data_IF_345812831559
#
_entry.id   IF_345812831559
#
_cell.length_a   1.000
_cell.length_b   1.000
_cell.length_c   1.000
_cell.angle_alpha   90.00
_cell.angle_beta   90.00
_cell.angle_gamma   90.00
#
_symmetry.space_group_name_H-M   'P 1'
#
loop_
_entity.id
_entity.type
_entity.pdbx_description
1 polymer ?
#
# COMPACT_ATOMS: atom_id res chain seq x y z
N UNK A 1 13.53 -9.35 -3.26
CA UNK A 1 12.76 -10.28 -3.00
C UNK A 1 12.44 -10.96 -1.63
N UNK A 2 13.26 -10.67 -0.62
CA UNK A 2 13.05 -11.13 0.84
C UNK A 2 12.18 -10.54 1.86
N UNK A 3 11.79 -9.04 1.48
CA UNK A 3 10.88 -8.21 2.37
C UNK A 3 9.89 -8.85 1.92
N UNK A 4 9.64 -9.20 0.45
CA UNK A 4 8.17 -9.69 -0.28
C UNK A 4 7.51 -11.09 0.13
N UNK A 5 8.70 -11.91 0.48
CA UNK A 5 8.13 -13.07 0.98
C UNK A 5 7.65 -13.11 2.77
N UNK A 6 8.62 -12.10 3.65
CA UNK A 6 8.23 -11.59 4.85
C UNK A 6 6.76 -11.28 5.19
N UNK A 7 6.60 -10.53 4.22
CA UNK A 7 5.51 -9.63 4.19
C UNK A 7 4.11 -10.63 4.07
N UNK A 8 4.33 -11.35 2.91
CA UNK A 8 3.86 -12.52 2.80
C UNK A 8 3.46 -13.30 3.98
N UNK A 9 4.52 -13.64 4.44
CA UNK A 9 4.13 -14.65 5.49
C UNK A 9 3.57 -14.02 6.54
N UNK A 10 3.49 -13.01 7.14
CA UNK A 10 3.05 -12.06 8.16
C UNK A 10 1.64 -11.76 7.70
N UNK A 11 1.18 -11.66 6.61
CA UNK A 11 0.03 -11.21 6.34
C UNK A 11 -0.95 -12.78 6.33
N UNK A 12 0.01 -13.78 5.61
CA UNK A 12 -0.70 -15.23 5.77
C UNK A 12 -0.64 -15.87 6.80
N UNK A 13 -0.12 -15.26 8.12
CA UNK A 13 -0.33 -15.70 9.32
C UNK A 13 -1.34 -15.02 10.12
N UNK A 14 -1.52 -14.20 9.68
CA UNK A 14 -2.39 -13.08 10.29
C UNK A 14 -4.13 -13.77 9.49
N UNK A 15 -4.21 -14.34 8.80
CA UNK A 15 -5.23 -14.43 7.79
C UNK A 15 -5.91 -15.35 8.28
N UNK A 16 -5.09 -16.25 8.69
CA UNK A 16 -4.74 -17.89 9.33
C UNK A 16 -5.86 -17.88 10.52
N UNK A 17 -5.15 -16.47 11.12
CA UNK A 17 -5.56 -16.50 12.80
C UNK A 17 -6.84 -15.80 12.55
N UNK A 18 -7.53 -15.20 11.93
CA UNK A 18 -8.49 -14.54 11.46
C UNK A 18 -9.60 -15.42 11.53
N UNK A 19 -9.55 -16.23 10.00
CA UNK A 19 -10.35 -17.26 9.24
C UNK A 19 -9.52 -18.88 10.02
N UNK A 20 -9.79 -18.66 11.20
CA UNK A 20 -10.27 -20.17 11.42
C UNK A 20 -11.56 -21.24 11.08
N UNK A 21 -11.11 -21.50 9.69
CA UNK A 21 -12.02 -22.68 9.00
C UNK A 21 -12.35 -22.24 7.70
N UNK A 22 -10.85 -21.64 7.08
CA UNK A 22 -10.41 -21.28 5.95
C UNK A 22 -9.42 -22.35 5.07
N UNK A 23 -9.32 -23.39 4.98
CA UNK A 23 -8.08 -23.99 4.15
C UNK A 23 -8.26 -23.64 3.15
N UNK A 24 -7.27 -22.86 2.60
CA UNK A 24 -7.37 -22.15 1.27
C UNK A 24 -5.67 -21.86 1.24
N UNK A 25 -5.08 -23.08 -0.36
CA UNK A 25 -4.28 -22.03 -0.83
C UNK A 25 -4.19 -20.74 -1.25
N UNK A 26 -3.25 -19.52 -0.66
CA UNK A 26 -3.27 -17.97 -1.66
C UNK A 26 -3.82 -18.35 -2.79
N UNK A 27 -5.00 -18.04 -3.44
CA UNK A 27 -5.24 -17.88 -4.84
C UNK A 27 -4.55 -17.59 -5.84
N UNK A 28 -3.63 -17.53 -6.83
CA UNK A 28 -2.74 -17.57 -7.77
C UNK A 28 -3.45 -16.23 -8.11
N UNK A 29 -2.48 -15.09 -8.15
CA UNK A 29 -2.95 -13.32 -8.14
C UNK A 29 -3.06 -12.54 -6.75
N UNK A 30 -2.94 -13.24 -5.70
CA UNK A 30 -3.24 -12.19 -4.80
C UNK A 30 -2.37 -11.01 -4.43
N UNK A 31 -0.69 -11.82 -4.51
CA UNK A 31 0.30 -11.01 -4.57
C UNK A 31 0.79 -10.52 -6.39
N UNK A 32 1.22 -9.86 -6.76
CA UNK A 32 2.12 -9.23 -7.71
C UNK A 32 3.41 -8.70 -7.56
N UNK A 33 4.23 -9.21 -8.44
CA UNK A 33 5.69 -8.56 -8.45
C UNK A 33 5.78 -8.06 -9.40
N UNK A 34 6.54 -6.95 -10.29
CA UNK A 34 6.70 -6.77 -11.47
C UNK A 34 8.38 -5.44 -10.83
N UNK A 35 9.04 -6.24 -11.80
CA UNK A 35 10.87 -5.54 -11.65
C UNK A 35 11.63 -5.92 -13.28
N UNK A 36 11.58 -4.64 -13.98
CA UNK A 36 12.37 -5.10 -15.41
C UNK A 36 13.61 -5.54 -15.38
N UNK A 37 14.32 -5.89 -14.03
CA UNK A 37 16.03 -7.25 -13.83
C UNK A 37 15.19 -8.38 -13.30
N UNK A 38 13.85 -8.82 -13.07
CA UNK A 38 13.71 -10.32 -13.12
C UNK A 38 14.21 -11.00 -13.97
N UNK A 39 14.63 -12.15 -13.78
CA UNK A 39 15.09 -13.33 -14.79
C UNK A 39 14.18 -14.09 -14.79
N UNK A 40 14.23 -15.36 -15.64
CA UNK A 40 13.38 -16.58 -15.30
C UNK A 40 13.51 -17.26 -13.96
N UNK A 41 14.83 -17.16 -13.43
CA UNK A 41 14.83 -17.57 -12.02
C UNK A 41 14.08 -17.05 -11.17
N UNK A 42 14.23 -15.60 -10.97
CA UNK A 42 13.09 -14.98 -10.31
C UNK A 42 11.79 -15.54 -10.67
N UNK A 43 10.86 -15.54 -11.61
CA UNK A 43 10.21 -15.89 -11.87
C UNK A 43 9.61 -17.14 -11.12
N UNK A 44 10.19 -18.36 -11.33
CA UNK A 44 10.22 -18.99 -10.95
C UNK A 44 9.97 -19.90 -9.56
N UNK A 45 11.08 -18.88 -8.50
CA UNK A 45 11.43 -18.63 -7.31
C UNK A 45 10.14 -18.17 -6.77
N UNK A 46 9.73 -16.73 -7.16
CA UNK A 46 8.63 -16.47 -6.62
C UNK A 46 7.48 -16.73 -6.80
N UNK A 47 7.22 -17.69 -7.94
CA UNK A 47 5.90 -18.56 -8.58
C UNK A 47 5.94 -19.37 -7.55
N UNK A 48 7.08 -20.23 -6.72
CA UNK A 48 6.84 -21.49 -5.75
C UNK A 48 6.96 -20.82 -4.18
N UNK A 49 6.64 -19.44 -4.44
CA UNK A 49 5.81 -18.70 -3.18
C UNK A 49 4.74 -17.82 -3.14
N UNK A 50 3.69 -18.41 -4.34
CA UNK A 50 2.35 -17.97 -4.72
C UNK A 50 2.65 -16.44 -5.33
N UNK A 51 3.93 -15.91 -5.72
CA UNK A 51 3.72 -14.43 -6.32
C UNK A 51 3.54 -14.30 -7.68
N UNK A 52 2.81 -13.87 -7.94
CA UNK A 52 2.64 -13.77 -9.93
C UNK A 52 3.70 -12.78 -10.24
N UNK A 53 4.99 -12.82 -11.23
CA UNK A 53 5.39 -12.15 -11.52
C UNK A 53 4.55 -11.50 -12.72
N UNK A 54 4.47 -9.99 -13.15
CA UNK A 54 3.54 -9.64 -14.50
C UNK A 54 4.69 -8.78 -15.52
N UNK A 55 4.49 -8.80 -16.37
CA UNK A 55 5.09 -7.64 -17.27
C UNK A 55 5.54 -5.78 -17.09
N UNK A 56 6.27 -5.50 -16.96
CA UNK A 56 6.15 -3.77 -16.93
C UNK A 56 5.23 -3.37 -18.18
N UNK A 57 4.40 -2.56 -18.43
CA UNK A 57 3.91 -1.79 -16.57
C UNK A 57 2.73 -2.09 -15.89
N UNK A 58 2.12 -3.55 -16.00
CA UNK A 58 1.07 -4.28 -16.16
C UNK A 58 0.71 -4.17 -14.26
N UNK A 59 1.39 -4.40 -14.03
CA UNK A 59 1.50 -3.84 -12.25
C UNK A 59 0.62 -2.90 -11.58
N UNK A 60 0.52 -1.84 -12.49
CA UNK A 60 -0.24 -0.24 -12.35
C UNK A 60 -1.59 -0.69 -12.29
N UNK A 61 -1.50 -1.73 -13.10
CA UNK A 61 -3.58 -2.36 -13.81
C UNK A 61 -4.14 -3.13 -12.15
N UNK A 62 -3.49 -3.45 -11.42
CA UNK A 62 -3.59 -4.67 -10.37
C UNK A 62 -3.91 -3.78 -8.67
N UNK A 63 -3.34 -2.25 -8.82
CA UNK A 63 -3.91 -1.20 -8.06
C UNK A 63 -5.23 -0.87 -8.10
N UNK A 64 -5.66 -0.89 -6.61
CA UNK A 64 -7.20 -0.25 -6.33
C UNK A 64 -6.92 0.30 -5.08
N UNK A 65 -8.15 0.51 -4.74
CA UNK A 65 -8.59 0.70 -3.30
C UNK A 65 -8.01 -0.28 -1.84
N UNK A 66 -8.58 -0.99 -2.01
CA UNK A 66 -7.91 -2.55 -1.14
C UNK A 66 -6.48 -2.99 -1.43
N UNK A 67 -5.43 -2.55 -2.02
CA UNK A 67 -4.49 -2.61 -2.63
C UNK A 67 -3.20 -2.41 -1.55
N UNK A 68 -2.65 -3.13 -1.02
CA UNK A 68 -1.00 -2.76 -0.35
C UNK A 68 -0.06 -2.54 -1.55
N UNK A 69 0.46 -1.56 -1.36
CA UNK A 69 1.27 -1.38 -2.41
C UNK A 69 3.02 -0.98 -1.95
N UNK A 70 4.00 -1.62 -2.44
CA UNK A 70 5.27 -1.84 -2.05
C UNK A 70 6.46 -1.49 -3.24
N UNK A 71 7.26 -0.45 -2.76
CA UNK A 71 8.05 0.51 -3.92
C UNK A 71 9.38 0.47 -3.14
N UNK A 72 9.90 0.05 -3.73
CA UNK A 72 11.74 0.80 -3.00
C UNK A 72 12.17 1.31 -4.18
N UNK A 73 13.33 2.56 -4.42
CA UNK A 73 13.56 3.34 -5.06
C UNK A 73 13.32 2.92 -6.28
N UNK A 74 12.11 3.41 -6.83
CA UNK A 74 11.50 3.20 -7.88
C UNK A 74 12.02 3.70 -8.80
N UNK A 75 12.65 3.36 -10.42
CA UNK A 75 13.27 4.00 -11.69
C UNK A 75 12.32 5.09 -12.31
N UNK A 76 10.85 4.97 -11.60
CA UNK A 76 9.41 5.51 -12.25
C UNK A 76 8.83 6.13 -11.09
N UNK A 77 8.02 7.27 -11.67
CA UNK A 77 7.11 8.03 -11.17
C UNK A 77 6.22 7.11 -9.86
N UNK A 78 6.23 6.06 -9.52
CA UNK A 78 4.92 5.34 -8.63
C UNK A 78 4.23 6.37 -7.95
N UNK A 79 4.75 6.84 -6.82
CA UNK A 79 3.62 7.91 -6.11
C UNK A 79 2.92 8.52 -7.12
N UNK A 80 3.23 9.29 -7.95
CA UNK A 80 2.24 9.83 -8.65
C UNK A 80 1.30 9.25 -9.28
N UNK A 81 1.59 7.85 -10.13
CA UNK A 81 0.92 7.23 -10.62
C UNK A 81 0.13 6.18 -10.05
N UNK A 82 0.41 6.12 -9.01
CA UNK A 82 -0.65 5.33 -7.77
C UNK A 82 -1.51 6.39 -7.28
N UNK A 83 -1.59 7.86 -6.80
CA UNK A 83 -2.04 8.42 -5.96
C UNK A 83 -3.14 9.19 -7.46
N UNK A 84 -3.13 8.73 -8.79
CA UNK A 84 -3.94 8.81 -9.97
C UNK A 84 -4.82 7.74 -10.08
N UNK A 85 -4.32 6.39 -9.58
CA UNK A 85 -5.23 5.40 -10.29
C UNK A 85 -6.12 5.38 -8.85
N UNK A 86 -5.96 5.18 -7.72
CA UNK A 86 -6.59 4.52 -6.59
C UNK A 86 -6.27 5.27 -5.21
N UNK A 87 -6.93 4.73 -4.21
CA UNK A 87 -5.94 5.28 -3.01
C UNK A 87 -5.63 3.80 -1.91
N UNK A 88 -4.72 3.35 -2.37
CA UNK A 88 -4.46 2.03 -1.32
C UNK A 88 -4.78 2.12 0.07
N UNK A 89 -5.16 0.65 0.01
CA UNK A 89 -5.38 1.05 1.91
C UNK A 89 -3.91 1.19 2.72
N UNK A 90 -2.50 0.93 1.99
CA UNK A 90 -1.58 0.65 3.04
C UNK A 90 -0.51 1.55 1.82
N UNK A 91 0.61 2.08 1.62
CA UNK A 91 1.56 2.52 0.49
C UNK A 91 2.93 2.17 1.96
N UNK A 92 3.98 1.12 1.45
CA UNK A 92 5.26 1.57 1.72
C UNK A 92 6.35 2.15 0.63
N UNK A 93 6.34 2.81 0.50
CA UNK A 93 7.43 3.63 -0.45
C UNK A 93 8.43 4.73 0.26
N UNK A 94 9.10 5.53 -0.59
CA UNK A 94 10.46 6.25 -0.14
C UNK A 94 9.33 7.51 0.82
N UNK A 95 10.47 8.17 1.40
CA UNK A 95 9.24 9.04 2.49
C UNK A 95 8.96 10.27 1.61
N UNK A 96 8.07 10.81 1.42
CA UNK A 96 7.22 12.30 1.25
C UNK A 96 7.68 13.22 1.93
N UNK A 97 9.08 13.49 1.29
CA UNK A 97 9.80 14.95 1.97
C UNK A 97 8.93 15.75 1.95
N UNK A 98 8.45 16.85 2.65
CA UNK A 98 7.71 18.07 2.31
C UNK A 98 9.01 19.46 1.66
N UNK A 99 9.86 18.84 1.68
CA UNK A 99 10.84 20.10 1.03
C UNK A 99 11.08 19.59 -0.45
N UNK A 100 11.03 20.28 -1.51
CA UNK A 100 11.99 20.21 -3.10
C UNK A 100 12.91 19.41 -2.83
N UNK A 101 13.32 18.06 -3.22
CA UNK A 101 14.92 17.40 -3.01
C UNK A 101 15.59 18.01 -4.34
N UNK A 102 16.54 18.68 -4.07
CA UNK A 102 17.84 18.85 -4.79
C UNK A 102 18.50 18.09 -5.32
N UNK A 103 17.93 16.66 -5.04
CA UNK A 103 18.25 15.28 -5.75
C UNK A 103 17.55 14.82 -7.01
N UNK A 104 17.99 14.52 -8.04
CA UNK A 104 17.07 13.41 -9.20
C UNK A 104 16.56 12.59 -8.77
N UNK A 105 15.87 12.78 -8.05
CA UNK A 105 14.78 11.36 -7.99
C UNK A 105 14.00 10.99 -9.18
N UNK A 106 14.09 9.71 -9.33
CA UNK A 106 13.00 9.80 -10.58
C UNK A 106 11.71 9.26 -9.97
N UNK A 107 11.41 9.23 -9.22
CA UNK A 107 9.82 9.77 -8.17
C UNK A 107 10.11 10.56 -7.32
N UNK A 108 9.99 12.13 -7.51
CA UNK A 108 9.75 13.41 -6.88
C UNK A 108 8.55 13.51 -6.07
N UNK A 109 8.48 13.96 -5.36
CA UNK A 109 7.65 14.80 -4.48
C UNK A 109 6.87 15.52 -4.61
N UNK A 110 5.67 15.56 -5.69
CA UNK A 110 5.02 16.98 -6.22
C UNK A 110 4.30 17.52 -5.12
N UNK A 111 3.39 18.40 -5.06
CA UNK A 111 2.78 18.99 -4.03
C UNK A 111 1.71 18.34 -4.04
N UNK A 112 1.15 17.55 -5.00
CA UNK A 112 -0.09 17.00 -5.09
C UNK A 112 0.05 15.54 -4.17
N UNK A 113 1.43 15.29 -4.19
CA UNK A 113 1.17 13.38 -3.48
C UNK A 113 1.62 14.08 -2.22
N UNK A 114 2.15 15.54 -2.00
CA UNK A 114 2.37 15.40 -0.23
C UNK A 114 1.32 16.02 0.36
N UNK A 115 0.20 16.47 -0.80
CA UNK A 115 -1.33 17.06 0.01
C UNK A 115 -1.87 15.67 0.16
N UNK A 116 -1.81 14.75 -0.76
CA UNK A 116 -2.44 13.66 -0.97
C UNK A 116 -1.82 12.26 0.19
N UNK A 117 -0.89 12.52 0.28
CA UNK A 117 -0.33 11.70 1.49
C UNK A 117 -0.64 12.42 2.80
N UNK A 118 -0.93 13.84 3.18
CA UNK A 118 -1.11 14.52 4.78
C UNK A 118 -2.56 14.48 4.81
N UNK A 119 -3.57 14.26 3.74
CA UNK A 119 -4.70 14.64 3.88
C UNK A 119 -5.04 13.03 4.21
N UNK A 120 -4.71 11.87 3.62
CA UNK A 120 -5.55 10.83 3.89
C UNK A 120 -4.39 9.83 4.43
N UNK A 121 -3.64 9.77 4.68
CA UNK A 121 -2.81 8.56 5.46
C UNK A 121 -2.28 8.93 6.42
N UNK A 122 -2.17 8.46 7.59
CA UNK A 122 -1.21 8.31 9.09
C UNK A 122 0.05 7.50 8.61
N UNK A 123 1.51 8.28 9.08
CA UNK A 123 2.53 8.03 8.51
C UNK A 123 3.21 7.56 9.48
N UNK A 124 3.85 6.01 9.63
CA UNK A 124 4.37 5.50 10.36
C UNK A 124 5.85 4.99 9.75
N UNK A 125 6.66 5.26 10.99
CA UNK A 125 8.71 4.48 10.31
C UNK A 125 8.63 3.10 10.02
N UNK A 126 9.24 3.33 9.08
CA UNK A 126 9.98 1.83 8.66
C UNK A 126 11.46 1.17 9.37
N UNK A 127 11.26 0.50 9.61
CA UNK A 127 12.56 0.32 10.87
C UNK A 127 13.61 -0.76 9.79
N UNK A 128 13.25 -0.68 8.99
CA UNK A 128 14.27 -1.35 7.62
C UNK A 128 15.83 -0.83 7.87
N UNK A 129 16.95 -1.37 7.60
CA UNK A 129 18.11 -1.21 6.88
C UNK A 129 18.68 0.21 5.95
N UNK A 130 18.97 1.41 5.90
CA UNK A 130 18.59 2.10 5.12
C UNK A 130 19.24 1.87 4.08
N UNK A 131 20.63 0.98 4.27
CA UNK A 131 21.34 0.73 3.09
C UNK A 131 20.94 -0.36 2.20
N UNK A 132 19.62 -0.94 2.49
CA UNK A 132 18.85 -1.69 1.58
C UNK A 132 17.59 -0.98 1.23
N UNK A 133 16.97 -0.45 1.84
CA UNK A 133 15.36 -0.04 1.75
C UNK A 133 15.59 1.45 1.56
N UNK A 134 16.88 1.84 1.49
CA UNK A 134 16.38 3.64 1.13
C UNK A 134 15.83 4.30 3.30
N UNK A 135 15.29 5.32 2.58
CA UNK A 135 14.43 5.73 3.34
C UNK A 135 12.46 5.88 3.55
N UNK A 136 12.60 4.28 4.01
CA UNK A 136 11.26 3.80 3.73
C UNK A 136 10.07 4.62 4.66
N UNK A 137 8.65 4.66 4.22
CA UNK A 137 7.88 4.67 5.21
C UNK A 137 6.31 3.87 4.53
N UNK A 138 5.80 4.08 6.07
CA UNK A 138 4.54 3.09 5.61
C UNK A 138 3.59 4.58 5.80
N UNK A 139 2.68 4.17 5.07
CA UNK A 139 1.44 5.09 4.70
C UNK A 139 0.78 3.97 5.06
N UNK A 140 -0.58 4.15 6.41
CA UNK A 140 -1.69 3.64 6.27
C UNK A 140 -2.73 4.65 6.13
N UNK A 141 -3.94 3.88 5.01
CA UNK A 141 -5.08 5.18 4.81
C UNK A 141 -5.69 5.11 6.37
N UNK A 142 -6.56 6.26 6.12
CA UNK A 142 -7.13 6.74 7.49
C UNK A 142 -8.29 6.33 7.36
N UNK A 143 -9.38 4.97 8.06
CA UNK A 143 -10.50 5.04 7.98
C UNK A 143 -11.14 6.29 8.11
N UNK A 144 -11.86 6.90 7.16
CA UNK A 144 -12.64 7.74 7.41
C UNK A 144 -14.31 7.48 8.47
N UNK A 145 -13.56 7.74 9.82
CA UNK A 145 -15.49 6.68 10.42
C UNK A 145 -16.52 7.84 9.79
N UNK A 146 -17.21 7.17 8.96
CA UNK A 146 -18.32 7.85 8.48
C UNK A 146 -19.19 8.31 9.40
N UNK A 147 -19.04 9.58 10.01
CA UNK A 147 -20.17 10.27 11.07
C UNK A 147 -21.53 10.45 10.69
N UNK A 148 -21.88 9.52 9.23
CA UNK A 148 -23.37 9.27 8.76
C UNK A 148 -24.20 9.02 10.11
N UNK A 149 -23.89 8.00 11.24
CA UNK A 149 -24.62 7.35 12.00
C UNK A 149 -24.62 8.33 13.45
N UNK A 150 -23.55 9.18 13.52
CA UNK A 150 -23.67 10.32 14.80
C UNK A 150 -24.68 11.42 14.37
N UNK A 151 -24.79 11.47 13.04
CA UNK A 151 -25.47 13.05 12.67
C UNK A 151 -26.94 12.96 12.44
N UNK A 152 -27.34 11.64 12.40
CA UNK A 152 -28.43 11.09 11.93
C UNK A 152 -29.08 10.58 13.68
N UNK A 153 -27.85 10.43 14.75
CA UNK A 153 -28.96 10.04 15.76
C UNK A 153 -28.85 11.35 16.49
N UNK A 154 -27.82 12.15 16.72
CA UNK A 154 -28.30 13.44 17.17
C UNK A 154 -29.30 14.24 17.06
N UNK A 155 -30.09 14.23 15.54
CA UNK A 155 -30.82 15.28 15.48
C UNK A 155 -32.32 14.41 15.58
N UNK A 156 -32.56 13.36 15.91
CA UNK A 156 -34.10 12.68 16.29
C UNK A 156 -33.93 13.08 17.92
N UNK A 157 -32.69 13.04 18.79
CA UNK A 157 -33.84 13.09 20.48
C UNK A 157 -33.61 14.69 20.76
N UNK A 158 -33.93 16.03 19.82
CA UNK A 158 -34.03 17.10 19.78
C UNK A 158 -35.54 17.11 19.72
N UNK A 159 -36.32 16.42 18.90
CA UNK A 159 -37.81 16.27 18.90
C UNK A 159 -38.49 15.54 19.86
N UNK A 160 -38.30 14.64 20.35
CA UNK A 160 -38.97 13.84 21.66
C UNK A 160 -39.45 14.80 23.00
N UNK A 161 -38.70 16.13 23.27
CA UNK A 161 -38.13 16.95 24.34
C UNK A 161 -39.82 18.18 24.06
N UNK A 162 -40.34 17.91 22.92
CA UNK A 162 -41.93 19.17 22.68
C UNK A 162 -42.70 18.63 22.58
N UNK A 163 -43.43 17.14 22.99
CA UNK A 163 -44.42 16.81 22.82
C UNK A 163 -45.14 16.86 24.04
#
# INVERSE_FOLDING_TARGET
>A
HALLLTLREILWEKEKRANIGLSGQLSEGLIYAQDPGYTPVDQVVLGEHGITVIGDPEGFLEVDDGTAVVSCAPAVLVKQIVTDLAQPSIMIVDRVSREDSKTLWLDPDSPRVRQYVDELYDVLPFHGEQEFFGDLAIYSRQQKVTNRLLELGASAQDLEEKT
#
